data_IF_344955567588
#
_entry.id   IF_344955567588
#
_cell.length_a   1.000
_cell.length_b   1.000
_cell.length_c   1.000
_cell.angle_alpha   90.00
_cell.angle_beta   90.00
_cell.angle_gamma   90.00
#
_symmetry.space_group_name_H-M   'P 1'
#
loop_
_entity.id
_entity.type
_entity.pdbx_description
1 polymer ?
#
# COMPACT_ATOMS: atom_id res chain seq x y z
N UNK A 1 -1.92 -17.55 -31.78
CA UNK A 1 -0.10 -18.32 -31.29
C UNK A 1 -0.90 -18.63 -30.22
N UNK A 2 -1.53 -20.19 -29.97
CA UNK A 2 -1.89 -20.84 -28.60
C UNK A 2 -0.44 -20.93 -28.10
N UNK A 3 0.08 -20.43 -26.80
CA UNK A 3 1.43 -20.74 -26.19
C UNK A 3 0.79 -21.61 -25.41
N UNK A 4 1.41 -23.23 -25.69
CA UNK A 4 1.65 -24.28 -24.80
C UNK A 4 2.05 -23.46 -23.59
N UNK A 5 1.28 -23.85 -22.28
CA UNK A 5 1.75 -23.78 -20.88
C UNK A 5 2.55 -25.24 -20.42
N UNK A 6 3.97 -24.57 -20.33
CA UNK A 6 4.76 -25.92 -20.08
C UNK A 6 4.12 -25.91 -18.59
N UNK A 7 3.46 -26.73 -18.08
CA UNK A 7 2.80 -27.40 -16.75
C UNK A 7 4.63 -27.66 -16.15
N UNK A 8 4.75 -27.45 -14.97
CA UNK A 8 5.70 -28.41 -13.95
C UNK A 8 5.95 -30.12 -13.97
N UNK A 9 7.19 -30.33 -14.65
CA UNK A 9 7.39 -31.83 -14.68
C UNK A 9 6.07 -32.70 -13.68
N UNK A 10 6.00 -32.13 -12.65
CA UNK A 10 5.18 -33.00 -11.17
C UNK A 10 3.85 -32.68 -11.22
N UNK A 11 3.25 -32.02 -12.33
CA UNK A 11 1.75 -31.84 -12.59
C UNK A 11 1.25 -30.59 -11.63
N UNK A 12 2.55 -29.91 -10.68
CA UNK A 12 1.80 -28.91 -9.75
C UNK A 12 1.73 -27.11 -10.89
N UNK A 13 1.21 -26.56 -10.59
CA UNK A 13 1.09 -25.39 -11.25
C UNK A 13 1.61 -24.17 -10.39
N UNK A 14 2.28 -23.06 -11.53
CA UNK A 14 3.04 -22.10 -10.96
C UNK A 14 2.35 -21.35 -9.67
N UNK A 15 2.84 -21.12 -8.37
CA UNK A 15 2.40 -20.50 -7.67
C UNK A 15 3.21 -19.11 -7.61
N UNK A 16 1.91 -18.33 -7.14
CA UNK A 16 2.37 -16.99 -7.10
C UNK A 16 1.87 -16.16 -5.98
N UNK A 17 2.57 -15.39 -5.78
CA UNK A 17 2.64 -14.81 -4.51
C UNK A 17 2.52 -13.30 -5.05
N UNK A 18 1.01 -12.59 -4.39
CA UNK A 18 0.98 -10.96 -4.35
C UNK A 18 1.26 -10.77 -3.05
N UNK A 19 1.60 -9.23 -3.15
CA UNK A 19 2.23 -8.97 -2.00
C UNK A 19 1.47 -7.26 -2.00
N UNK A 20 0.69 -6.82 -1.35
CA UNK A 20 -0.08 -5.10 -1.16
C UNK A 20 1.45 -4.21 -0.45
N UNK A 21 0.90 -3.45 -0.71
CA UNK A 21 1.92 -2.25 -0.46
C UNK A 21 1.04 -2.01 0.89
N UNK A 22 2.18 -1.19 1.76
CA UNK A 22 1.84 -1.11 3.36
C UNK A 22 2.67 -0.24 4.15
N UNK A 23 3.77 0.19 3.44
CA UNK A 23 4.68 0.62 4.32
C UNK A 23 5.75 -0.25 5.22
N UNK A 24 5.50 0.50 6.62
CA UNK A 24 6.20 -0.34 8.23
C UNK A 24 5.32 -1.53 8.07
N UNK A 25 4.48 -2.01 7.23
CA UNK A 25 3.60 -2.89 7.68
C UNK A 25 4.18 -4.39 7.02
N UNK A 26 5.50 -4.09 6.03
CA UNK A 26 5.95 -5.02 5.19
C UNK A 26 6.70 -6.16 6.24
N UNK A 27 7.12 -6.33 7.23
CA UNK A 27 7.53 -7.14 8.03
C UNK A 27 6.21 -8.66 8.19
N UNK A 28 4.81 -7.88 8.30
CA UNK A 28 3.81 -9.05 7.86
C UNK A 28 3.89 -10.04 7.13
N UNK A 29 4.20 -9.65 5.63
CA UNK A 29 4.29 -10.14 4.86
C UNK A 29 5.88 -11.64 4.74
N UNK A 30 6.71 -10.90 5.79
CA UNK A 30 7.70 -11.80 5.75
C UNK A 30 8.03 -12.83 6.70
N UNK A 31 6.85 -12.51 7.96
CA UNK A 31 6.25 -13.54 8.97
C UNK A 31 5.38 -14.47 8.22
N UNK A 32 4.48 -14.36 7.04
CA UNK A 32 3.51 -14.86 6.06
C UNK A 32 4.20 -16.05 5.60
N UNK A 33 5.51 -15.04 4.66
CA UNK A 33 6.26 -16.13 3.62
C UNK A 33 7.21 -17.27 4.26
N UNK A 34 7.93 -16.84 6.15
CA UNK A 34 8.34 -17.84 6.36
C UNK A 34 7.44 -18.83 6.59
N UNK A 35 6.08 -18.45 7.33
CA UNK A 35 5.34 -19.97 7.69
C UNK A 35 4.66 -20.48 6.48
N UNK A 36 4.34 -19.98 4.97
CA UNK A 36 4.02 -20.86 4.28
C UNK A 36 5.89 -21.61 3.53
N UNK A 37 6.72 -21.06 3.77
CA UNK A 37 7.86 -22.31 3.45
C UNK A 37 7.85 -23.56 4.51
N UNK A 38 7.42 -23.52 5.81
CA UNK A 38 7.52 -24.26 6.31
C UNK A 38 6.63 -25.69 6.25
N UNK A 39 5.33 -25.03 5.52
CA UNK A 39 4.33 -25.94 4.75
C UNK A 39 4.97 -26.96 3.50
N UNK A 40 4.59 -28.42 3.51
CA UNK A 40 5.17 -28.84 2.18
C UNK A 40 4.42 -28.82 1.21
N UNK A 41 3.28 -27.96 1.31
CA UNK A 41 2.26 -27.62 -0.10
C UNK A 41 2.65 -26.49 -1.07
N UNK A 42 4.00 -25.76 -0.06
CA UNK A 42 4.06 -24.35 -0.35
C UNK A 42 5.68 -24.17 -0.20
N UNK A 43 6.42 -25.06 0.45
CA UNK A 43 8.12 -25.36 0.53
C UNK A 43 8.89 -24.87 -0.42
N UNK A 44 8.39 -25.21 -1.60
CA UNK A 44 9.11 -24.54 -3.00
C UNK A 44 8.96 -23.27 -3.16
N UNK A 45 8.49 -22.40 -2.50
CA UNK A 45 8.04 -21.07 -2.24
C UNK A 45 7.63 -20.50 -4.07
N UNK A 46 7.04 -19.80 -4.18
CA UNK A 46 6.90 -18.84 -5.14
C UNK A 46 7.18 -19.23 -6.57
N UNK A 47 7.12 -19.11 -7.63
CA UNK A 47 7.89 -18.99 -9.16
C UNK A 47 7.52 -17.39 -9.89
N UNK A 48 5.87 -17.19 -9.48
CA UNK A 48 5.65 -15.63 -10.05
C UNK A 48 5.80 -15.01 -9.05
N UNK A 49 5.66 -13.97 -8.31
CA UNK A 49 5.76 -12.73 -7.48
C UNK A 49 5.60 -11.34 -8.38
N UNK A 50 4.34 -10.59 -7.63
CA UNK A 50 3.63 -9.57 -8.05
C UNK A 50 3.49 -8.42 -6.76
N UNK A 51 4.14 -7.32 -6.94
CA UNK A 51 4.28 -6.57 -5.51
C UNK A 51 4.30 -5.33 -5.92
N UNK A 52 3.46 -4.47 -4.61
CA UNK A 52 3.80 -2.56 -4.90
C UNK A 52 4.16 -2.51 -3.13
N UNK A 53 5.06 -1.60 -3.71
CA UNK A 53 5.63 -0.53 -2.21
C UNK A 53 6.90 -1.47 -1.75
N UNK A 54 5.98 -1.68 -0.07
CA UNK A 54 6.28 -2.60 0.99
C UNK A 54 5.98 -4.26 0.07
N UNK A 55 5.39 -4.50 0.00
CA UNK A 55 5.39 -5.50 -1.14
C UNK A 55 6.30 -5.50 -2.38
N UNK A 56 6.42 -5.09 -2.89
CA UNK A 56 7.82 -4.97 -4.11
C UNK A 56 8.90 -5.03 -3.93
N UNK A 57 9.38 -4.44 -2.23
CA UNK A 57 10.75 -4.83 -1.84
C UNK A 57 10.99 -6.18 -1.20
N UNK A 58 9.55 -6.60 -0.91
CA UNK A 58 9.85 -8.34 0.06
C UNK A 58 9.72 -8.88 -1.07
N UNK A 59 9.27 -8.87 -2.43
CA UNK A 59 8.76 -9.89 -3.68
C UNK A 59 10.14 -9.77 -4.21
N UNK A 60 11.11 -8.20 -4.35
CA UNK A 60 12.18 -8.46 -4.59
C UNK A 60 13.28 -9.44 -4.06
N UNK A 61 13.27 -9.21 -2.56
CA UNK A 61 14.13 -10.27 -1.58
C UNK A 61 14.38 -11.37 -1.62
N UNK A 62 12.63 -11.97 -2.03
CA UNK A 62 12.43 -13.42 -2.46
C UNK A 62 12.62 -13.51 -3.73
N UNK A 63 12.26 -12.76 -4.99
CA UNK A 63 13.30 -13.11 -6.00
C UNK A 63 14.86 -13.33 -6.04
N UNK A 64 15.61 -12.28 -5.31
CA UNK A 64 17.10 -12.61 -5.65
C UNK A 64 17.32 -13.72 -4.63
N UNK A 65 16.42 -14.28 -3.84
CA UNK A 65 16.68 -16.06 -2.84
C UNK A 65 17.01 -15.55 -1.35
N UNK A 66 17.30 -14.41 -0.95
CA UNK A 66 16.41 -13.65 0.59
C UNK A 66 15.80 -14.97 1.41
N UNK A 67 16.09 -15.38 2.76
CA UNK A 67 15.27 -15.74 3.89
C UNK A 67 15.05 -14.73 4.33
N UNK A 68 13.78 -15.68 5.15
CA UNK A 68 13.30 -14.33 6.17
C UNK A 68 13.44 -13.61 7.14
N UNK A 69 14.94 -14.68 8.07
CA UNK A 69 15.93 -13.64 8.89
C UNK A 69 16.67 -12.59 8.04
N UNK A 70 17.17 -12.80 6.76
CA UNK A 70 18.04 -11.49 6.13
C UNK A 70 16.89 -10.59 5.97
N UNK A 71 15.58 -10.79 5.08
CA UNK A 71 14.81 -10.50 5.25
C UNK A 71 14.04 -9.26 6.11
N UNK A 72 14.01 -9.62 7.40
CA UNK A 72 13.72 -9.14 8.50
C UNK A 72 15.00 -8.14 9.43
N UNK A 73 16.36 -8.39 9.22
CA UNK A 73 17.14 -7.53 9.19
C UNK A 73 17.46 -6.36 8.27
N UNK A 74 17.09 -6.56 6.84
CA UNK A 74 16.78 -5.53 6.29
C UNK A 74 16.07 -4.53 7.02
N UNK A 75 14.50 -4.72 7.45
CA UNK A 75 13.46 -4.11 8.15
C UNK A 75 13.72 -4.03 9.29
N UNK A 76 14.48 -4.68 10.34
CA UNK A 76 14.74 -3.82 11.16
C UNK A 76 16.14 -2.38 10.90
N UNK A 77 16.51 -3.13 9.95
CA UNK A 77 17.39 -2.03 9.61
C UNK A 77 17.21 -0.60 9.11
N UNK A 78 16.01 -0.43 8.31
CA UNK A 78 14.74 0.72 8.58
C UNK A 78 14.20 1.52 9.68
N UNK A 79 14.04 0.15 10.62
CA UNK A 79 14.30 0.77 11.85
C UNK A 79 15.25 1.61 12.84
N UNK A 80 16.48 1.41 12.38
CA UNK A 80 17.88 2.04 13.09
C UNK A 80 17.92 2.96 12.82
N UNK A 81 17.97 3.15 11.35
CA UNK A 81 18.11 4.75 10.24
C UNK A 81 16.74 4.69 9.31
N UNK A 82 15.88 5.17 9.83
CA UNK A 82 14.96 5.48 9.45
C UNK A 82 15.25 5.99 7.70
N UNK A 83 14.15 5.68 6.30
CA UNK A 83 14.41 6.43 4.84
C UNK A 83 13.65 7.79 5.64
N UNK A 84 13.02 8.15 5.81
CA UNK A 84 12.47 9.35 6.57
C UNK A 84 13.00 10.22 7.31
N UNK A 85 13.77 11.39 6.42
CA UNK A 85 14.18 12.39 7.42
C UNK A 85 13.86 13.27 6.77
N UNK A 86 13.21 14.12 6.81
CA UNK A 86 12.43 15.41 6.67
C UNK A 86 13.68 16.43 5.78
N UNK A 87 13.11 16.77 5.27
CA UNK A 87 13.34 17.75 4.40
C UNK A 87 13.46 19.14 5.08
N UNK A 88 15.31 19.33 5.34
CA UNK A 88 15.59 21.28 5.71
C UNK A 88 14.74 21.94 4.60
N UNK A 89 15.16 22.27 3.76
CA UNK A 89 14.49 22.76 2.56
C UNK A 89 12.84 23.14 2.95
N UNK A 90 11.70 21.77 2.64
CA UNK A 90 10.77 21.50 3.07
C UNK A 90 10.38 22.84 4.59
N UNK A 91 10.81 22.42 6.01
CA UNK A 91 10.58 23.11 7.17
C UNK A 91 11.28 24.63 6.55
N UNK A 92 11.87 24.98 6.14
CA UNK A 92 12.14 26.28 5.64
C UNK A 92 11.23 26.87 4.68
N UNK A 93 10.98 26.49 4.08
CA UNK A 93 9.77 26.91 3.06
C UNK A 93 8.13 27.15 3.52
N UNK A 94 8.12 26.15 4.40
CA UNK A 94 6.68 26.10 5.16
C UNK A 94 6.84 27.35 6.11
N UNK A 95 7.81 27.47 7.18
CA UNK A 95 8.37 28.60 8.12
C UNK A 95 7.91 29.67 7.29
N UNK A 96 8.93 30.00 6.25
CA UNK A 96 9.05 31.04 5.56
C UNK A 96 7.36 31.69 5.10
N UNK A 97 6.38 30.60 4.32
CA UNK A 97 5.49 31.00 4.33
C UNK A 97 4.39 31.29 5.46
N UNK A 98 4.37 30.35 6.70
CA UNK A 98 3.36 30.88 7.55
C UNK A 98 4.26 31.75 8.67
N UNK A 99 5.42 31.89 8.50
CA UNK A 99 5.85 33.76 8.33
C UNK A 99 5.25 34.66 7.91
N UNK A 100 5.34 34.87 6.07
CA UNK A 100 4.35 35.59 5.30
C UNK A 100 3.11 35.55 5.82
N UNK A 101 2.41 34.65 5.91
CA UNK A 101 1.00 34.53 5.86
C UNK A 101 0.05 35.14 7.47
N UNK A 102 0.99 35.14 8.62
CA UNK A 102 0.80 36.05 9.58
C UNK A 102 1.40 36.82 9.71
N UNK A 103 2.26 37.65 9.42
CA UNK A 103 2.55 39.11 8.79
C UNK A 103 1.54 39.61 8.19
N UNK A 104 1.26 39.03 7.34
CA UNK A 104 0.13 39.70 6.53
C UNK A 104 -1.69 39.97 6.79
N UNK A 105 -1.60 38.85 7.86
CA UNK A 105 -3.04 38.78 8.46
C UNK A 105 -2.75 39.50 9.59
N UNK A 106 -1.57 39.84 10.36
CA UNK A 106 -1.64 41.00 11.83
C UNK A 106 -1.80 42.09 11.02
N UNK A 107 -1.26 42.71 9.90
CA UNK A 107 -1.77 43.91 9.13
C UNK A 107 -3.19 43.89 8.98
N UNK A 108 -3.90 43.36 8.32
CA UNK A 108 -5.12 43.00 7.65
C UNK A 108 -6.68 42.23 9.05
N UNK A 109 -5.83 42.31 10.24
CA UNK A 109 -6.56 41.72 11.10
C UNK A 109 -7.48 43.39 11.91
N UNK A 110 -7.60 43.76 11.99
CA UNK A 110 -8.00 45.33 12.50
C UNK A 110 -9.33 45.81 11.79
N UNK A 111 -9.19 44.84 10.60
CA UNK A 111 -10.15 45.60 9.45
C UNK A 111 -11.61 44.41 9.41
N UNK A 112 -10.72 43.17 9.83
CA UNK A 112 -11.64 41.94 9.49
C UNK A 112 -12.65 41.52 10.85
N UNK A 113 -11.84 42.05 12.07
CA UNK A 113 -12.44 41.76 14.01
C UNK A 113 -13.72 41.34 14.12
N UNK A 114 -14.64 42.36 13.37
CA UNK A 114 -16.27 42.37 13.66
C UNK A 114 -16.69 41.59 12.94
N UNK A 115 -16.58 40.97 12.04
CA UNK A 115 -17.19 39.76 10.86
C UNK A 115 -17.00 38.64 11.52
N UNK A 116 -15.46 38.33 11.79
CA UNK A 116 -14.92 37.04 12.13
C UNK A 116 -15.50 36.82 13.92
N UNK A 117 -15.10 38.17 14.45
CA UNK A 117 -15.67 37.87 16.03
C UNK A 117 -17.19 37.45 15.96
N UNK A 118 -18.17 37.85 15.03
CA UNK A 118 -19.38 37.89 14.95
C UNK A 118 -19.58 35.97 14.37
N UNK A 119 -18.96 35.79 14.10
CA UNK A 119 -18.95 34.45 13.30
C UNK A 119 -18.33 33.79 14.71
N UNK A 120 -17.24 33.84 14.90
CA UNK A 120 -16.85 32.75 15.84
C UNK A 120 -17.54 32.43 17.50
N UNK A 121 -18.67 33.88 17.82
CA UNK A 121 -19.64 33.72 18.64
C UNK A 121 -20.51 32.81 18.47
N UNK A 122 -21.39 33.21 17.44
CA UNK A 122 -22.40 31.90 16.35
C UNK A 122 -21.89 30.84 16.81
N UNK A 123 -20.13 30.34 16.52
CA UNK A 123 -19.97 29.04 16.80
C UNK A 123 -19.46 28.09 17.78
N UNK A 124 -19.18 29.23 18.89
CA UNK A 124 -18.97 29.16 20.15
C UNK A 124 -20.02 28.33 20.96
N UNK A 125 -21.56 28.71 20.66
CA UNK A 125 -22.18 28.62 21.07
C UNK A 125 -22.63 26.85 20.86
N UNK A 126 -22.09 26.09 19.99
CA UNK A 126 -22.28 25.11 20.20
C UNK A 126 -21.57 24.19 21.07
N UNK A 127 -20.00 24.49 21.31
CA UNK A 127 -18.88 24.03 22.36
C UNK A 127 -19.23 24.51 23.39
N UNK A 128 -20.63 24.70 23.90
CA UNK A 128 -20.33 25.94 25.56
C UNK A 128 -21.40 24.33 26.04
N UNK A 129 -20.82 24.17 27.48
CA UNK A 129 -19.66 24.81 28.13
C UNK A 129 -18.19 23.76 27.63
N UNK A 130 -17.42 24.88 27.25
CA UNK A 130 -15.90 24.90 26.86
C UNK A 130 -15.06 24.23 28.01
N UNK A 131 -14.88 22.72 26.96
CA UNK A 131 -13.72 21.64 28.04
C UNK A 131 -12.24 22.11 26.92
N UNK A 132 -11.19 22.05 27.63
CA UNK A 132 -10.52 22.01 26.77
C UNK A 132 -9.75 21.61 25.60
N UNK A 133 -10.47 19.79 25.22
CA UNK A 133 -11.08 19.55 23.64
C UNK A 133 -11.38 20.18 22.79
N UNK A 134 -12.65 21.27 23.48
CA UNK A 134 -13.57 21.91 22.64
C UNK A 134 -12.83 23.24 22.43
N UNK A 135 -12.05 23.67 22.90
CA UNK A 135 -11.31 24.49 22.57
C UNK A 135 -10.64 24.66 21.04
N UNK A 136 -9.63 23.85 21.29
CA UNK A 136 -9.09 23.07 20.04
C UNK A 136 -9.68 22.94 18.70
N UNK A 137 -10.81 22.31 18.72
CA UNK A 137 -11.78 21.91 18.22
C UNK A 137 -12.44 23.06 17.27
N UNK A 138 -12.96 23.70 18.21
CA UNK A 138 -13.43 25.20 17.50
C UNK A 138 -12.29 26.30 17.36
N UNK A 139 -11.31 26.15 17.56
CA UNK A 139 -10.27 26.85 16.68
C UNK A 139 -9.92 26.14 15.09
N UNK A 140 -9.64 24.58 15.33
CA UNK A 140 -9.42 24.20 14.02
C UNK A 140 -10.98 24.55 13.35
N UNK A 141 -12.16 24.31 13.75
CA UNK A 141 -13.62 24.24 13.15
C UNK A 141 -13.52 25.47 12.04
N UNK A 142 -13.28 26.90 13.16
CA UNK A 142 -12.83 28.21 12.55
C UNK A 142 -12.03 28.45 11.54
N UNK A 143 -10.92 27.78 11.74
CA UNK A 143 -9.70 27.74 10.79
C UNK A 143 -10.18 26.95 9.04
N UNK A 144 -10.20 25.48 9.34
CA UNK A 144 -11.03 25.24 8.19
C UNK A 144 -12.03 25.27 7.62
N UNK A 145 -13.20 25.89 8.04
CA UNK A 145 -14.02 26.15 7.63
C UNK A 145 -14.91 28.12 7.43
N UNK A 146 -14.02 28.68 7.81
CA UNK A 146 -13.90 30.73 7.43
C UNK A 146 -12.51 30.99 6.75
N UNK A 147 -11.42 30.33 7.28
CA UNK A 147 -10.16 30.98 6.52
C UNK A 147 -9.44 29.45 5.55
N UNK A 148 -10.15 28.86 4.96
CA UNK A 148 -9.77 27.82 3.94
C UNK A 148 -8.72 28.14 3.10
N UNK A 149 -8.90 29.61 2.70
CA UNK A 149 -8.34 30.71 1.79
C UNK A 149 -6.63 30.35 2.04
N UNK A 150 -6.44 30.42 3.98
CA UNK A 150 -5.55 30.60 4.24
C UNK A 150 -4.41 28.97 3.98
N UNK A 151 -5.44 27.75 4.34
CA UNK A 151 -4.96 26.49 3.91
C UNK A 151 -4.34 26.18 3.09
N UNK A 152 -5.04 27.04 2.03
CA UNK A 152 -4.54 27.00 0.38
C UNK A 152 -3.36 27.78 0.34
N UNK A 153 -3.57 28.82 0.20
CA UNK A 153 -2.14 29.38 0.27
C UNK A 153 -1.13 28.81 1.05
N UNK A 154 -1.24 28.59 2.09
CA UNK A 154 0.04 27.33 2.77
C UNK A 154 0.30 26.35 2.23
N UNK A 155 -0.58 25.68 1.71
CA UNK A 155 -0.27 24.46 0.83
C UNK A 155 0.24 24.96 -0.66
N UNK A 156 -0.13 25.95 -1.18
CA UNK A 156 1.06 26.51 -2.56
C UNK A 156 2.28 27.55 -2.12
N UNK A 157 2.19 27.34 -1.27
CA UNK A 157 3.33 28.76 -0.81
C UNK A 157 4.62 27.47 -0.15
N UNK A 158 3.91 26.23 -0.26
CA UNK A 158 4.91 24.84 -0.27
C UNK A 158 5.40 24.50 -1.46
N UNK A 159 6.92 25.17 -1.79
CA UNK A 159 7.11 24.91 -2.95
C UNK A 159 8.10 23.16 -3.64
N UNK A 160 8.23 22.75 -1.99
CA UNK A 160 8.89 21.03 -2.11
C UNK A 160 7.76 20.34 -2.86
N UNK A 161 7.50 19.66 -3.19
CA UNK A 161 6.03 18.36 -3.29
C UNK A 161 6.07 17.74 -2.68
N UNK A 162 7.59 17.51 -1.66
CA UNK A 162 8.05 16.11 -1.12
C UNK A 162 8.01 16.30 0.33
N UNK A 163 8.20 15.50 1.33
CA UNK A 163 8.52 16.13 2.61
C UNK A 163 10.08 15.29 2.71
N UNK A 164 10.46 14.06 1.93
CA UNK A 164 11.59 13.77 2.06
C UNK A 164 12.25 12.95 0.51
N UNK A 165 13.77 12.81 0.46
CA UNK A 165 14.57 12.44 -0.62
C UNK A 165 14.55 10.79 -0.45
N UNK A 166 14.18 10.19 -1.88
CA UNK A 166 14.27 8.88 -1.89
C UNK A 166 15.98 8.09 -1.61
N UNK A 167 16.94 9.18 -1.81
CA UNK A 167 18.18 8.73 -1.80
C UNK A 167 18.41 7.83 -0.75
N UNK A 168 18.30 7.99 0.36
CA UNK A 168 18.86 6.69 1.54
C UNK A 168 18.14 5.07 1.28
N UNK A 169 17.16 5.81 0.74
CA UNK A 169 16.17 3.89 0.52
C UNK A 169 17.24 3.27 -0.69
N UNK A 170 17.02 4.06 -1.47
CA UNK A 170 17.87 3.47 -2.75
C UNK A 170 19.42 3.55 -2.43
N UNK A 171 20.16 3.98 -1.97
CA UNK A 171 21.63 3.57 -1.15
C UNK A 171 21.38 2.21 -0.62
N UNK A 172 20.93 2.58 0.16
CA UNK A 172 20.19 1.24 1.04
C UNK A 172 20.41 -0.26 0.53
N UNK A 173 18.93 0.12 -0.73
CA UNK A 173 19.00 -1.28 -1.56
C UNK A 173 19.70 -1.38 -2.51
N UNK A 174 20.30 -0.53 -3.17
CA UNK A 174 22.30 -0.85 -3.70
C UNK A 174 22.85 -1.45 -3.30
N UNK A 175 23.46 -1.52 -1.57
CA UNK A 175 23.90 -1.83 -0.74
C UNK A 175 23.29 -3.73 -0.47
N UNK A 176 22.41 -3.20 -0.32
CA UNK A 176 21.39 -4.89 0.06
C UNK A 176 21.56 -6.12 -1.28
N UNK A 177 21.13 -5.50 -2.06
CA UNK A 177 21.38 -5.91 -3.36
C UNK A 177 22.76 -6.28 -4.03
N UNK A 178 23.90 -5.26 -3.89
CA UNK A 178 25.30 -5.29 -4.35
C UNK A 178 25.56 -4.59 -5.44
N UNK A 179 24.49 -4.20 -5.68
CA UNK A 179 24.29 -3.24 -7.15
C UNK A 179 22.95 -2.51 -7.52
N UNK A 180 22.32 -1.93 -8.61
CA UNK A 180 21.37 -1.35 -9.23
C UNK A 180 20.38 -2.30 -9.69
N UNK A 181 20.81 -3.67 -9.88
CA UNK A 181 19.92 -4.51 -10.49
C UNK A 181 19.99 -5.40 -9.99
N UNK A 182 18.40 -6.43 -9.30
CA UNK A 182 17.73 -7.19 -8.48
C UNK A 182 18.29 -8.55 -9.34
N UNK A 183 18.83 -9.51 -8.55
CA UNK A 183 18.62 -10.95 -9.14
C UNK A 183 18.16 -11.57 -9.59
N UNK A 184 17.12 -12.15 -10.20
CA UNK A 184 16.06 -12.46 -11.07
C UNK A 184 16.24 -14.57 -10.90
N UNK A 185 15.84 -14.83 -9.95
CA UNK A 185 15.70 -16.22 -9.93
C UNK A 185 14.09 -16.65 -10.00
N UNK A 186 13.49 -15.42 -10.16
CA UNK A 186 12.12 -15.76 -9.98
C UNK A 186 11.24 -14.66 -11.34
N UNK A 187 9.88 -14.79 -11.82
CA UNK A 187 9.25 -14.01 -12.51
C UNK A 187 8.89 -13.24 -11.60
N UNK A 188 9.23 -11.44 -11.54
CA UNK A 188 8.50 -10.94 -10.41
C UNK A 188 8.10 -9.68 -11.48
N UNK A 189 7.00 -8.40 -11.02
CA UNK A 189 5.98 -7.51 -11.71
C UNK A 189 6.28 -6.71 -10.16
N UNK A 190 6.53 -5.40 -10.50
CA UNK A 190 6.85 -4.10 -9.46
C UNK A 190 5.80 -3.17 -10.14
N UNK A 191 4.63 -2.45 -9.73
CA UNK A 191 4.22 -1.58 -10.43
C UNK A 191 4.81 -0.34 -9.59
N UNK A 192 4.31 0.86 -10.31
CA UNK A 192 4.28 1.76 -10.04
C UNK A 192 3.64 3.04 -10.78
N UNK A 193 3.53 4.28 -10.55
CA UNK A 193 2.40 5.51 -11.58
C UNK A 193 2.98 6.45 -11.78
N UNK A 194 2.79 6.36 -13.40
CA UNK A 194 3.13 7.49 -13.70
C UNK A 194 2.86 8.70 -13.61
N UNK A 195 2.81 9.83 -12.88
CA UNK A 195 2.50 10.93 -12.76
C UNK A 195 2.15 11.87 -13.91
N UNK A 196 3.04 12.23 -15.04
CA UNK A 196 2.41 12.56 -16.24
C UNK A 196 1.11 12.07 -16.69
N UNK A 197 0.53 10.68 -16.96
CA UNK A 197 -0.44 9.95 -17.85
C UNK A 197 -1.15 9.75 -16.74
N UNK A 198 -0.76 9.50 -15.19
CA UNK A 198 -1.62 9.27 -13.95
C UNK A 198 -2.18 7.40 -14.44
N UNK A 199 -1.07 6.91 -15.14
CA UNK A 199 -1.21 5.50 -15.58
C UNK A 199 -0.48 4.61 -14.63
N UNK A 200 -0.93 3.41 -14.58
CA UNK A 200 0.20 2.42 -13.61
C UNK A 200 0.76 2.05 -14.67
N UNK A 201 2.56 1.65 -13.97
CA UNK A 201 3.50 1.20 -15.00
C UNK A 201 3.72 -0.25 -14.33
N UNK A 202 3.49 -1.28 -15.04
CA UNK A 202 4.18 -2.60 -14.47
C UNK A 202 5.33 -2.93 -14.61
N UNK A 203 6.29 -3.09 -14.37
CA UNK A 203 7.61 -3.60 -14.84
C UNK A 203 7.55 -5.12 -14.06
N UNK A 204 8.02 -5.65 -15.50
CA UNK A 204 7.82 -7.12 -15.62
C UNK A 204 9.07 -8.19 -15.88
N UNK A 205 9.51 -9.25 -14.99
CA UNK A 205 10.84 -9.94 -15.78
C UNK A 205 10.06 -10.68 -16.27
N UNK A 206 9.98 -11.26 -17.64
CA UNK A 206 9.31 -12.04 -18.32
C UNK A 206 8.11 -12.25 -19.45
N UNK A 207 8.01 -13.24 -20.47
CA UNK A 207 6.82 -12.51 -21.30
C UNK A 207 5.83 -12.88 -20.67
N UNK A 208 5.38 -11.36 -21.22
CA UNK A 208 3.65 -11.68 -20.99
C UNK A 208 2.70 -11.79 -22.15
N UNK A 209 1.71 -12.13 -22.14
CA UNK A 209 0.55 -12.27 -23.08
C UNK A 209 0.44 -11.19 -23.96
N UNK A 210 0.20 -10.77 -25.22
CA UNK A 210 -0.28 -9.45 -25.84
C UNK A 210 -1.89 -9.25 -25.00
N UNK A 211 -1.68 -8.10 -23.92
CA UNK A 211 -2.62 -7.39 -23.55
C UNK A 211 -2.23 -5.66 -24.33
N UNK A 212 -3.49 -5.40 -24.29
CA UNK A 212 -3.21 -3.65 -24.76
C UNK A 212 -1.91 -3.11 -23.96
N UNK A 213 -1.01 -3.02 -24.43
CA UNK A 213 0.63 -2.98 -23.90
C UNK A 213 0.72 -1.79 -23.44
N UNK A 214 0.22 -1.11 -23.58
CA UNK A 214 0.73 0.54 -22.22
C UNK A 214 0.76 0.47 -21.19
N UNK A 215 0.88 -0.42 -20.72
CA UNK A 215 0.73 -0.58 -18.57
C UNK A 215 2.30 -1.57 -18.84
N UNK A 216 2.78 -2.44 -19.29
CA UNK A 216 3.62 -3.60 -18.90
C UNK A 216 4.77 -3.33 -19.62
N UNK A 217 5.97 -2.88 -19.01
CA UNK A 217 7.17 -2.84 -19.39
C UNK A 217 8.02 -4.00 -18.96
N UNK A 218 8.32 -4.77 -20.12
CA UNK A 218 9.29 -6.12 -20.18
C UNK A 218 10.82 -5.59 -19.41
N UNK A 219 11.43 -5.80 -18.56
CA UNK A 219 12.76 -5.75 -18.43
C UNK A 219 13.53 -7.15 -18.29
N UNK A 220 14.95 -6.76 -18.53
CA UNK A 220 15.74 -8.29 -18.01
C UNK A 220 15.68 -8.57 -16.99
N UNK A 221 15.73 -7.21 -16.06
CA UNK A 221 16.15 -7.36 -14.38
C UNK A 221 15.27 -6.41 -13.67
N UNK A 222 14.75 -6.35 -13.11
CA UNK A 222 14.24 -5.24 -12.30
C UNK A 222 15.73 -4.40 -11.24
N UNK A 223 15.25 -3.16 -11.48
CA UNK A 223 16.57 -2.15 -10.92
C UNK A 223 15.78 -1.59 -9.72
N UNK A 224 17.29 -1.33 -8.91
CA UNK A 224 16.64 -0.13 -7.95
C UNK A 224 16.05 1.18 -7.36
N UNK A 225 16.08 1.76 -8.63
CA UNK A 225 15.23 2.62 -9.15
C UNK A 225 14.15 2.17 -9.22
N UNK A 226 13.25 1.23 -10.06
CA UNK A 226 12.22 0.88 -10.16
C UNK A 226 11.16 0.85 -8.84
N UNK A 227 11.89 0.02 -7.67
CA UNK A 227 11.68 -0.43 -6.48
C UNK A 227 11.67 0.36 -5.67
N UNK A 228 12.67 1.87 -5.90
CA UNK A 228 12.36 2.91 -5.01
C UNK A 228 11.32 3.99 -5.65
N UNK A 229 10.96 3.42 -6.80
CA UNK A 229 9.87 4.57 -7.56
C UNK A 229 8.27 3.52 -6.54
N UNK A 230 8.40 2.53 -6.85
CA UNK A 230 7.21 1.71 -6.30
C UNK A 230 6.98 2.05 -5.00
N UNK A 231 7.86 2.44 -4.09
CA UNK A 231 7.73 2.69 -2.67
C UNK A 231 7.75 4.36 -2.05
N UNK A 232 7.88 5.13 -3.16
CA UNK A 232 7.89 6.54 -3.74
C UNK A 232 6.20 6.88 -3.34
N UNK A 233 5.89 7.13 -1.93
CA UNK A 233 4.67 7.36 -1.28
C UNK A 233 4.66 8.73 -1.83
N UNK A 234 3.16 9.56 -2.09
CA UNK A 234 3.00 10.89 -2.87
C UNK A 234 3.26 11.47 -1.58
N UNK A 235 3.73 12.65 -1.99
CA UNK A 235 3.19 13.53 -0.82
C UNK A 235 4.93 13.45 0.42
N UNK A 236 5.11 12.18 0.89
CA UNK A 236 5.90 11.95 1.55
C UNK A 236 7.13 11.55 0.80
N UNK A 237 7.48 11.52 -0.22
CA UNK A 237 8.58 10.67 -1.28
C UNK A 237 8.97 11.56 -2.23
N UNK A 238 9.76 12.07 -2.69
CA UNK A 238 10.17 12.43 -4.06
C UNK A 238 9.92 11.22 -5.48
N UNK A 239 9.41 11.85 -6.23
CA UNK A 239 9.28 10.84 -7.21
C UNK A 239 10.32 10.56 -8.00
N UNK A 240 10.33 9.58 -8.95
CA UNK A 240 11.46 8.77 -8.98
C UNK A 240 11.33 8.51 -10.56
N UNK A 241 12.61 9.58 -11.28
CA UNK A 241 12.43 9.60 -12.62
C UNK A 241 13.16 8.26 -13.43
N UNK A 242 12.26 7.76 -14.37
CA UNK A 242 13.05 6.54 -15.05
C UNK A 242 12.68 6.75 -16.33
N UNK A 243 13.99 6.77 -17.32
CA UNK A 243 13.64 7.93 -18.50
C UNK A 243 13.08 8.70 -18.69
N UNK A 244 11.77 8.74 -19.26
CA UNK A 244 11.31 9.88 -19.97
C UNK A 244 9.79 9.91 -18.63
N UNK A 245 9.87 9.06 -17.88
CA UNK A 245 9.12 8.99 -16.90
C UNK A 245 9.33 9.52 -15.53
N UNK A 246 8.10 10.27 -14.84
CA UNK A 246 7.87 10.38 -13.54
C UNK A 246 6.95 9.73 -12.24
N UNK A 247 7.77 8.54 -11.76
CA UNK A 247 6.91 7.61 -10.64
C UNK A 247 6.82 8.30 -9.80
N UNK A 248 5.73 7.73 -8.92
CA UNK A 248 5.47 7.62 -7.70
C UNK A 248 4.52 5.55 -7.64
N UNK A 249 4.69 5.63 -6.14
CA UNK A 249 4.15 4.61 -5.54
C UNK A 249 3.06 4.24 -6.12
N UNK A 250 3.44 2.76 -6.80
CA UNK A 250 2.14 1.87 -7.31
C UNK A 250 0.71 1.72 -6.33
N UNK A 251 0.87 1.77 -4.80
CA UNK A 251 0.17 1.82 -4.41
C UNK A 251 -1.40 2.69 -4.44
N UNK A 252 -0.98 4.00 -5.44
CA UNK A 252 -2.05 4.74 -5.22
C UNK A 252 -3.19 4.35 -6.43
N UNK A 253 -2.96 3.54 -7.40
CA UNK A 253 -3.89 2.83 -8.05
C UNK A 253 -4.17 1.34 -7.77
N UNK A 254 -3.01 0.87 -7.68
CA UNK A 254 -3.13 -1.00 -7.96
C UNK A 254 -2.16 -1.09 -6.62
N UNK A 255 -2.66 -0.85 -5.20
CA UNK A 255 -2.07 -1.67 -3.80
C UNK A 255 -1.33 -3.35 -3.84
N UNK A 256 -2.50 -4.39 -4.51
CA UNK A 256 -2.54 -5.28 -4.42
C UNK A 256 -2.58 -6.03 -5.32
N UNK A 257 -1.48 -6.26 -6.69
CA UNK A 257 -1.55 -6.29 -8.16
C UNK A 257 -1.57 -7.98 -8.53
N UNK A 258 -3.03 -8.13 -8.06
CA UNK A 258 -3.06 -9.47 -8.85
C UNK A 258 -3.08 -9.86 -10.33
N UNK A 259 -3.27 -8.98 -11.17
CA UNK A 259 -3.57 -9.05 -12.76
C UNK A 259 -2.09 -9.44 -13.36
N UNK A 260 -0.68 -8.92 -12.49
CA UNK A 260 0.90 -9.44 -13.50
C UNK A 260 1.22 -10.51 -12.41
N UNK A 261 0.48 -11.24 -12.15
CA UNK A 261 0.83 -12.61 -11.53
C UNK A 261 0.53 -13.81 -12.28
N UNK A 262 -0.83 -13.29 -12.47
CA UNK A 262 -1.95 -13.91 -13.58
C UNK A 262 -1.12 -13.81 -14.77
N UNK A 263 -0.54 -12.84 -15.72
CA UNK A 263 0.02 -12.73 -16.65
C UNK A 263 1.60 -13.41 -16.80
N UNK A 264 2.23 -12.96 -16.04
CA UNK A 264 3.49 -13.78 -15.53
C UNK A 264 3.12 -15.34 -15.54
N UNK A 265 1.98 -15.82 -15.50
CA UNK A 265 1.56 -17.52 -15.64
C UNK A 265 1.66 -18.35 -14.28
N UNK A 266 0.68 -17.81 -13.25
CA UNK A 266 0.83 -17.95 -12.38
C UNK A 266 -0.59 -19.07 -12.50
N UNK A 267 -0.85 -19.90 -11.85
CA UNK A 267 -1.76 -21.18 -12.05
C UNK A 267 -2.47 -21.16 -10.66
N UNK A 268 -1.68 -20.49 -9.34
CA UNK A 268 -2.46 -20.53 -8.60
C UNK A 268 -2.00 -19.45 -7.61
N UNK A 269 -2.67 -18.92 -6.58
CA UNK A 269 -2.02 -17.47 -6.32
C UNK A 269 -2.76 -17.04 -4.79
N UNK A 270 -1.48 -16.60 -4.21
CA UNK A 270 -1.13 -16.86 -2.84
C UNK A 270 -1.51 -15.02 -2.40
N UNK A 271 -2.36 -13.97 -2.32
CA UNK A 271 -2.93 -12.88 -1.76
C UNK A 271 -1.99 -12.83 0.08
N UNK A 272 -1.36 -11.71 -0.09
CA UNK A 272 -0.87 -11.08 1.31
C UNK A 272 -1.25 -9.16 1.80
N UNK A 273 -2.48 -9.69 2.01
CA UNK A 273 -2.73 -8.18 2.23
C UNK A 273 -2.28 -7.60 3.72
N UNK A 274 -2.12 -6.82 4.12
CA UNK A 274 -1.02 -6.27 5.08
C UNK A 274 -2.20 -4.84 5.70
N UNK A 275 -3.51 -4.98 5.11
CA UNK A 275 -5.00 -4.26 5.97
C UNK A 275 -5.59 -5.33 6.36
N UNK A 276 -5.96 -4.38 7.29
CA UNK A 276 -6.78 -5.34 8.84
C UNK A 276 -8.27 -5.74 8.50
N UNK A 277 -8.80 -6.80 8.53
CA UNK A 277 -10.40 -7.26 8.06
C UNK A 277 -10.91 -6.64 9.18
N UNK A 278 -11.76 -5.69 9.32
CA UNK A 278 -12.48 -4.88 10.52
C UNK A 278 -13.98 -5.43 10.32
N UNK A 279 -14.03 -6.00 11.10
CA UNK A 279 -15.73 -6.53 10.97
C UNK A 279 -16.66 -5.61 11.41
N UNK A 280 -16.19 -4.99 12.36
CA UNK A 280 -16.80 -3.90 13.49
C UNK A 280 -16.45 -3.37 14.01
N UNK A 281 -16.23 -1.96 13.38
CA UNK A 281 -15.15 -1.03 14.29
C UNK A 281 -16.03 0.22 14.04
N UNK A 282 -16.21 0.58 15.91
CA UNK A 282 -16.58 1.83 16.42
C UNK A 282 -15.80 3.09 15.92
N UNK A 283 -16.02 3.57 14.32
CA UNK A 283 -15.52 5.00 14.13
C UNK A 283 -15.18 6.36 15.21
N UNK A 284 -15.62 5.62 16.59
CA UNK A 284 -15.92 6.75 17.49
C UNK A 284 -14.56 7.94 18.10
N UNK A 285 -13.46 7.58 17.02
CA UNK A 285 -12.26 8.58 17.00
C UNK A 285 -12.41 8.76 15.12
N UNK A 286 -11.65 10.06 15.08
CA UNK A 286 -11.40 10.49 14.23
C UNK A 286 -10.24 9.82 13.20
N UNK A 287 -9.21 9.62 14.05
CA UNK A 287 -7.81 8.71 13.38
C UNK A 287 -8.54 7.28 13.09
N UNK A 288 -9.66 6.57 13.58
CA UNK A 288 -10.14 5.14 13.27
C UNK A 288 -10.44 5.28 11.50
N UNK A 289 -11.46 7.00 11.38
CA UNK A 289 -11.81 6.94 10.80
C UNK A 289 -10.92 7.31 9.20
N UNK A 290 -9.65 8.29 9.57
CA UNK A 290 -9.08 8.16 8.52
C UNK A 290 -8.26 6.57 8.41
N UNK A 291 -8.07 6.18 8.98
CA UNK A 291 -7.48 4.38 9.19
C UNK A 291 -8.18 3.57 7.94
N UNK A 292 -9.38 3.55 8.85
CA UNK A 292 -10.57 2.66 7.18
C UNK A 292 -10.93 3.47 6.22
N UNK A 293 -10.55 4.35 6.10
CA UNK A 293 -11.03 5.18 4.40
C UNK A 293 -9.10 4.93 4.21
N UNK A 294 -8.32 5.15 4.71
CA UNK A 294 -7.12 4.94 3.79
C UNK A 294 -6.80 2.89 3.26
N UNK A 295 -7.45 2.05 4.46
CA UNK A 295 -7.76 0.84 3.98
C UNK A 295 -8.44 0.23 2.96
N UNK A 296 -9.83 1.08 3.39
CA UNK A 296 -10.82 1.14 2.13
C UNK A 296 -10.40 1.10 0.54
N UNK A 297 -9.86 2.27 0.29
CA UNK A 297 -8.96 2.79 -0.43
C UNK A 297 -7.95 2.11 -1.30
N UNK A 298 -7.12 1.49 -0.15
CA UNK A 298 -6.24 0.47 -0.93
C UNK A 298 -6.46 -0.95 -1.56
N UNK A 299 -7.43 -1.38 -0.70
CA UNK A 299 -8.34 -2.26 -0.85
C UNK A 299 -8.90 -2.87 -2.17
N UNK A 300 -9.32 -1.36 -2.49
CA UNK A 300 -10.70 -1.43 -3.51
C UNK A 300 -10.32 -1.97 -4.89
N UNK A 301 -8.82 -1.90 -5.16
CA UNK A 301 -8.33 -2.11 -6.67
C UNK A 301 -7.95 -3.54 -6.59
N UNK A 302 -7.60 -4.17 -5.05
CA UNK A 302 -7.75 -5.87 -5.29
C UNK A 302 -9.17 -6.26 -5.26
N UNK A 303 -10.45 -5.63 -4.46
CA UNK A 303 -12.10 -6.47 -4.71
C UNK A 303 -11.76 -6.35 -6.09
N UNK A 304 -11.96 -5.15 -7.18
CA UNK A 304 -11.88 -5.10 -8.23
C UNK A 304 -11.14 -6.17 -9.10
N UNK A 305 -10.07 -6.55 -9.15
CA UNK A 305 -9.19 -7.50 -9.87
C UNK A 305 -9.27 -8.99 -9.06
N UNK A 306 -10.24 -8.97 -7.95
CA UNK A 306 -10.18 -9.91 -7.65
C UNK A 306 -11.38 -10.68 -8.04
N UNK A 307 -12.71 -10.10 -8.36
CA UNK A 307 -14.04 -10.15 -8.80
C UNK A 307 -13.83 -10.56 -10.45
N UNK A 308 -12.95 -9.70 -11.33
CA UNK A 308 -12.63 -9.91 -12.58
C UNK A 308 -11.77 -11.25 -12.48
N UNK A 309 -10.79 -11.64 -11.82
CA UNK A 309 -10.21 -12.97 -11.84
C UNK A 309 -11.09 -14.28 -11.98
N UNK A 310 -12.13 -13.94 -10.43
CA UNK A 310 -13.00 -14.63 -10.54
C UNK A 310 -14.26 -15.19 -11.94
N UNK A 311 -14.61 -14.00 -12.14
CA UNK A 311 -15.39 -14.15 -13.19
C UNK A 311 -15.03 -14.56 -14.63
N UNK A 312 -13.44 -14.78 -14.97
CA UNK A 312 -12.59 -15.30 -16.11
C UNK A 312 -12.63 -16.64 -15.67
N UNK A 313 -12.49 -17.11 -14.31
CA UNK A 313 -12.44 -18.58 -13.91
C UNK A 313 -13.78 -18.99 -14.26
N UNK A 314 -14.85 -18.57 -14.06
CA UNK A 314 -15.78 -18.96 -14.57
C UNK A 314 -16.07 -19.16 -16.13
N UNK A 315 -15.70 -17.96 -16.84
CA UNK A 315 -15.90 -18.13 -18.47
C UNK A 315 -14.95 -19.28 -18.72
N UNK A 316 -14.09 -19.72 -17.95
CA UNK A 316 -12.62 -20.44 -18.70
C UNK A 316 -13.30 -21.90 -18.66
N UNK A 317 -14.19 -22.05 -17.98
CA UNK A 317 -14.89 -23.33 -17.85
C UNK A 317 -16.34 -23.89 -19.36
N UNK A 318 -16.35 -22.53 -20.26
CA UNK A 318 -17.19 -22.54 -21.36
C UNK A 318 -16.22 -23.51 -22.41
N UNK A 319 -16.57 -23.79 -23.12
CA UNK A 319 -16.13 -24.53 -24.88
C UNK A 319 -15.52 -23.46 -25.36
N UNK A 320 -14.34 -23.30 -25.88
CA UNK A 320 -13.74 -22.75 -26.57
C UNK A 320 -13.30 -21.55 -25.85
N UNK A 321 -13.23 -21.28 -24.18
CA UNK A 321 -12.57 -20.30 -23.84
C UNK A 321 -11.71 -19.97 -24.16
N UNK A 322 -11.16 -18.63 -24.15
CA UNK A 322 -9.54 -18.37 -24.16
C UNK A 322 -9.35 -18.12 -22.82
N UNK A 323 -9.63 -17.99 -21.74
CA UNK A 323 -9.61 -17.64 -20.42
C UNK A 323 -8.37 -19.18 -19.72
N UNK A 324 -7.79 -19.00 -19.13
CA UNK A 324 -7.33 -20.51 -18.56
C UNK A 324 -8.03 -20.06 -16.91
N UNK A 325 -8.04 -21.36 -16.11
CA UNK A 325 -8.61 -21.11 -14.68
C UNK A 325 -7.36 -20.85 -13.82
N UNK A 326 -7.44 -19.72 -13.13
CA UNK A 326 -6.21 -19.63 -12.41
C UNK A 326 -7.32 -19.58 -10.93
N UNK A 327 -6.14 -20.51 -9.82
CA UNK A 327 -7.04 -20.96 -8.08
C UNK A 327 -6.32 -20.00 -7.41
N UNK A 328 -7.25 -19.00 -7.24
CA UNK A 328 -6.89 -17.64 -6.40
C UNK A 328 -7.58 -18.84 -4.95
N UNK A 329 -6.44 -17.94 -3.85
CA UNK A 329 -6.89 -18.31 -2.47
C UNK A 329 -7.21 -17.21 -2.08
N UNK A 330 -8.40 -17.59 -0.65
CA UNK A 330 -8.94 -16.30 -0.32
C UNK A 330 -7.37 -15.69 0.74
N UNK A 331 -7.42 -14.23 0.07
CA UNK A 331 -6.79 -13.75 0.98
C UNK A 331 -6.28 -13.69 2.14
N UNK A 332 -4.85 -13.80 2.54
CA UNK A 332 -3.88 -13.91 3.97
C UNK A 332 -4.41 -12.23 4.46
N UNK A 333 -4.81 -12.33 6.01
CA UNK A 333 -4.87 -10.84 6.24
C UNK A 333 -4.52 -11.01 7.71
N UNK A 334 -4.44 -9.86 8.67
CA UNK A 334 -3.64 -10.24 9.64
C UNK A 334 -5.03 -9.98 10.68
N UNK A 335 -5.38 -10.88 12.10
CA UNK A 335 -6.06 -10.60 12.73
C UNK A 335 -6.56 -8.98 13.25
N UNK A 336 -7.48 -8.66 13.73
CA UNK A 336 -8.01 -7.73 14.51
C UNK A 336 -6.87 -7.25 15.80
N UNK A 337 -5.65 -6.77 15.53
CA UNK A 337 -5.06 -6.10 16.84
C UNK A 337 -5.20 -4.74 17.28
N UNK A 338 -5.22 -4.36 18.19
CA UNK A 338 -5.77 -2.76 17.84
C UNK A 338 -4.08 -2.46 18.61
N UNK A 339 -3.37 -3.23 19.45
CA UNK A 339 -1.81 -2.83 19.86
C UNK A 339 -0.84 -2.92 18.76
N UNK A 340 -1.19 -3.49 17.65
CA UNK A 340 -0.52 -3.32 16.07
C UNK A 340 -1.07 -2.51 15.06
N UNK A 341 -2.12 -2.64 14.75
CA UNK A 341 -2.50 -1.91 13.55
C UNK A 341 -3.50 -0.56 14.30
N UNK A 342 -2.53 0.21 13.47
CA UNK A 342 -3.07 2.24 13.80
C UNK A 342 -2.90 2.89 12.41
N UNK A 343 -3.77 3.90 12.41
CA UNK A 343 -3.22 4.42 11.17
C UNK A 343 -1.91 4.96 11.35
N UNK A 344 -1.21 5.33 12.20
CA UNK A 344 0.31 5.96 12.25
C UNK A 344 1.16 4.64 12.05
N UNK A 345 0.95 2.91 11.64
CA UNK A 345 1.33 1.22 11.48
C UNK A 345 2.21 1.70 10.03
N UNK A 346 1.39 2.38 9.20
CA UNK A 346 2.09 2.58 7.86
C UNK A 346 3.42 3.14 7.97
N UNK A 347 3.62 3.82 8.50
CA UNK A 347 4.39 4.90 8.79
C UNK A 347 5.63 4.58 9.95
N UNK A 348 5.21 4.14 11.04
CA UNK A 348 6.09 3.72 12.42
C UNK A 348 7.16 2.69 11.89
N UNK A 349 8.46 3.08 11.61
CA UNK A 349 9.78 2.44 11.42
C UNK A 349 10.25 1.71 12.89
N UNK A 350 9.52 1.51 14.10
CA UNK A 350 9.97 1.19 15.28
C UNK A 350 10.31 -0.04 15.43
N UNK A 351 11.41 -0.82 16.11
CA UNK A 351 11.42 -2.60 15.68
C UNK A 351 10.60 -2.82 16.63
N UNK A 352 10.13 -2.91 17.93
CA UNK A 352 8.85 -2.99 18.28
C UNK A 352 7.73 -3.42 17.73
N UNK A 353 7.11 -2.23 16.85
CA UNK A 353 6.40 -2.72 15.65
C UNK A 353 6.34 -3.29 14.80
N UNK A 354 7.44 -3.35 14.05
CA UNK A 354 8.07 -4.59 12.76
C UNK A 354 8.22 -5.77 13.51
N UNK A 355 8.34 -5.92 14.80
CA UNK A 355 8.58 -7.31 14.99
C UNK A 355 7.25 -7.94 15.55
N UNK A 356 6.83 -6.93 16.25
CA UNK A 356 4.63 -6.99 16.14
C UNK A 356 4.13 -7.50 14.91
N UNK A 357 4.28 -6.59 13.67
CA UNK A 357 3.76 -7.20 12.51
C UNK A 357 4.18 -8.47 11.82
N UNK A 358 5.99 -8.77 12.24
CA UNK A 358 6.06 -10.40 11.63
C UNK A 358 5.34 -11.10 12.72
N UNK A 359 5.45 -11.23 13.68
CA UNK A 359 4.34 -12.31 14.67
C UNK A 359 2.34 -12.27 14.01
N UNK A 360 2.44 -11.44 13.58
CA UNK A 360 1.02 -11.27 13.44
C UNK A 360 0.87 -11.62 11.72
N UNK A 361 2.20 -11.46 11.19
CA UNK A 361 1.79 -12.48 9.83
C UNK A 361 2.03 -14.05 9.60
N UNK A 362 2.81 -14.56 11.12
CA UNK A 362 3.21 -15.49 11.34
C UNK A 362 1.38 -16.21 11.70
N UNK A 363 1.18 -15.98 12.66
CA UNK A 363 0.08 -15.98 13.21
C UNK A 363 -0.94 -16.02 12.08
N UNK A 364 -1.56 -15.35 11.16
CA UNK A 364 -2.08 -14.99 10.10
C UNK A 364 -2.24 -16.26 9.34
N UNK A 365 -0.81 -16.56 9.04
CA UNK A 365 -0.32 -17.69 7.82
C UNK A 365 -0.85 -18.95 9.01
N UNK A 366 -0.51 -19.19 10.14
CA UNK A 366 -0.78 -20.46 10.68
C UNK A 366 -1.91 -20.69 10.94
N UNK A 367 -2.99 -19.92 10.94
CA UNK A 367 -4.47 -20.23 11.36
C UNK A 367 -4.96 -20.78 9.77
N UNK A 368 -4.65 -19.87 8.78
CA UNK A 368 -4.56 -20.16 7.58
C UNK A 368 -4.65 -21.29 6.48
N UNK A 369 -3.37 -21.56 7.34
CA UNK A 369 -2.55 -22.91 6.76
C UNK A 369 -3.18 -24.16 7.35
N UNK A 370 -3.68 -23.74 9.00
CA UNK A 370 -4.56 -24.76 9.86
C UNK A 370 -5.90 -25.03 9.43
N UNK A 371 -6.84 -24.42 9.41
CA UNK A 371 -7.97 -24.63 8.56
C UNK A 371 -7.81 -25.20 7.01
N UNK A 372 -6.92 -25.33 6.64
CA UNK A 372 -6.61 -25.94 4.67
C UNK A 372 -6.91 -24.62 4.01
N UNK A 373 -5.92 -24.13 3.45
CA UNK A 373 -6.39 -22.98 2.53
C UNK A 373 -6.95 -23.19 1.69
N UNK A 374 -8.31 -22.02 1.90
CA UNK A 374 -9.50 -21.91 1.73
C UNK A 374 -9.29 -20.86 0.30
N UNK A 375 -9.90 -21.43 -0.81
CA UNK A 375 -10.02 -21.45 -2.17
C UNK A 375 -11.39 -20.25 -2.03
N UNK A 376 -10.76 -19.09 -2.85
CA UNK A 376 -11.88 -18.07 -3.05
C UNK A 376 -13.03 -18.40 -4.25
N UNK A 377 -13.95 -18.13 -3.82
CA UNK A 377 -15.33 -18.09 -5.22
C UNK A 377 -16.12 -17.18 -4.65
N UNK A 378 -16.96 -17.18 -6.50
CA UNK A 378 -17.77 -15.83 -6.02
C UNK A 378 -18.98 -16.79 -5.58
N UNK A 379 -19.27 -16.36 -4.41
CA UNK A 379 -20.22 -17.23 -3.82
C UNK A 379 -21.93 -16.13 -4.12
N UNK A 380 -22.77 -16.54 -5.09
CA UNK A 380 -23.59 -15.78 -5.18
C UNK A 380 -24.56 -15.36 -3.76
N UNK A 381 -24.67 -15.84 -2.51
CA UNK A 381 -25.47 -15.61 -1.66
C UNK A 381 -25.52 -14.73 -0.44
N UNK A 382 -23.61 -14.46 -0.38
CA UNK A 382 -23.19 -13.99 0.77
C UNK A 382 -23.01 -12.68 0.63
N UNK A 383 -23.03 -11.55 -0.26
CA UNK A 383 -22.24 -10.84 -0.24
C UNK A 383 -23.74 -9.74 -0.40
N UNK A 384 -24.82 -10.23 -0.14
CA UNK A 384 -26.21 -9.54 -0.64
C UNK A 384 -27.07 -9.29 0.86
N UNK A 385 -26.92 -10.18 1.81
CA UNK A 385 -27.53 -10.90 2.68
C UNK A 385 -26.82 -10.39 3.86
N UNK A 386 -26.44 -9.05 4.60
CA UNK A 386 -26.37 -8.98 5.76
C UNK A 386 -27.02 -7.57 6.55
N UNK A 387 -28.19 -7.47 6.68
CA UNK A 387 -28.71 -6.39 7.57
C UNK A 387 -27.78 -5.31 7.69
N UNK A 388 -28.21 -4.58 7.95
CA UNK A 388 -27.22 -2.95 8.24
C UNK A 388 -28.51 -2.87 9.65
N UNK A 389 -27.33 -3.15 10.53
CA UNK A 389 -27.83 -3.10 11.58
C UNK A 389 -28.94 -1.96 11.99
N UNK A 390 -30.09 -1.69 12.47
CA UNK A 390 -31.04 -0.89 12.57
C UNK A 390 -30.47 -0.43 14.40
N UNK A 391 -29.91 0.78 14.04
CA UNK A 391 -29.73 1.90 15.53
C UNK A 391 -31.04 1.47 16.46
N UNK A 392 -30.65 0.48 17.35
CA UNK A 392 -31.28 0.98 18.56
C UNK A 392 -30.83 1.67 19.61
N UNK A 393 -31.64 2.82 19.43
CA UNK A 393 -31.96 4.17 20.83
C UNK A 393 -30.75 4.39 21.50
#
# INVERSE_FOLDING_TARGET
VVTTVTRNPDGSGKLGLVLSGGGARGPLQVGVYERLLRDRRFADGPQVLSGTSAGALNAAMISAGFTPSEMMDFWYGLADDPPVVASTRFFRTLFETVLRITAREAISLPRRLPSDALRFLQRARYYWPPQLGSLSALIMDYFLTSRFDLVSELLEGIQEPFLVDTGRLRDRLVKLFGGTRIPNKRRIAINAVDIHTGKVVRYVTGPVPAVPASEYVVVPAISVDMLVASASIPLLFSPVPIGTRLLWDGGLLVNTPLAPAVALGADQIITVLVTEHCRTGNLSRFGRAVERTADSFLENAYNVDRMLLLERNRLSRLDGSPYREVKLYEALRPAHDRAVFSAGSYLNFQRSSMAAMYRAGQRAATDWLAQGPPVDRLDSRQDVSRPVLTASS
#
